data_IF_647869931556
#
_entry.id   IF_647869931556
#
_cell.length_a   1.000
_cell.length_b   1.000
_cell.length_c   1.000
_cell.angle_alpha   90.00
_cell.angle_beta   90.00
_cell.angle_gamma   90.00
#
_symmetry.space_group_name_H-M   'P 1'
#
loop_
_entity.id
_entity.type
_entity.pdbx_description
1 polymer ?
#
# COMPACT_ATOMS: atom_id res chain seq x y z
N UNK A 1 -3.11 8.34 22.75
CA UNK A 1 -3.89 7.90 21.19
C UNK A 1 -2.71 7.23 20.42
N UNK A 2 -3.37 5.44 20.40
CA UNK A 2 -2.31 4.73 19.81
C UNK A 2 -1.89 5.13 18.29
N UNK A 3 -0.97 4.93 18.00
CA UNK A 3 -0.30 5.01 16.58
C UNK A 3 -1.14 4.43 15.86
N UNK A 4 -1.62 4.79 14.38
CA UNK A 4 -2.26 4.20 13.00
C UNK A 4 -1.87 4.89 12.01
N UNK A 5 -1.45 3.85 10.87
CA UNK A 5 -1.46 4.26 9.75
C UNK A 5 -3.12 3.83 8.56
N UNK A 6 -4.12 3.01 9.89
CA UNK A 6 -5.34 3.58 8.70
C UNK A 6 -6.73 4.43 8.80
N UNK A 7 -6.69 5.29 8.08
CA UNK A 7 -7.05 6.24 8.11
C UNK A 7 -9.18 6.13 8.72
N UNK A 8 -9.67 4.48 8.23
CA UNK A 8 -10.68 4.50 8.83
C UNK A 8 -10.94 4.06 10.45
N UNK A 9 -9.94 3.94 10.90
CA UNK A 9 -9.83 3.95 12.97
C UNK A 9 -9.30 4.77 13.12
N UNK A 10 -9.24 5.78 12.52
CA UNK A 10 -9.59 7.49 12.99
C UNK A 10 -10.67 8.44 12.87
N UNK A 11 -11.47 7.82 11.45
CA UNK A 11 -12.63 8.30 11.67
C UNK A 11 -13.91 7.60 11.21
N UNK A 12 -13.60 5.86 10.56
CA UNK A 12 -14.51 4.98 10.01
C UNK A 12 -15.48 4.67 11.05
N UNK A 13 -14.88 4.63 12.72
CA UNK A 13 -15.63 3.81 13.57
C UNK A 13 -17.44 4.16 13.63
N UNK A 14 -18.33 3.65 13.46
CA UNK A 14 -19.90 3.55 13.77
C UNK A 14 -19.97 3.96 15.39
N UNK A 15 -20.93 4.78 15.71
CA UNK A 15 -21.10 5.63 16.75
C UNK A 15 -20.01 6.31 17.63
N UNK A 16 -18.99 6.31 17.07
CA UNK A 16 -18.17 7.62 17.41
C UNK A 16 -18.81 9.34 17.00
N UNK A 17 -18.13 10.06 17.57
CA UNK A 17 -18.38 11.91 17.78
C UNK A 17 -18.49 11.92 15.99
N UNK A 18 -19.41 12.83 15.76
CA UNK A 18 -19.46 13.88 14.59
C UNK A 18 -18.29 13.85 14.03
N UNK A 19 -17.89 13.61 13.01
CA UNK A 19 -16.76 13.66 11.91
C UNK A 19 -16.42 15.20 12.02
N UNK A 20 -15.38 15.02 11.35
CA UNK A 20 -14.55 16.59 11.92
C UNK A 20 -15.04 17.09 10.18
N UNK A 21 -15.10 18.35 10.46
CA UNK A 21 -15.52 19.37 9.07
C UNK A 21 -14.69 18.77 7.68
N UNK A 22 -15.04 18.52 6.87
CA UNK A 22 -13.71 18.09 5.50
C UNK A 22 -13.60 16.52 5.81
N UNK A 23 -14.16 16.26 6.52
CA UNK A 23 -14.08 14.42 6.48
C UNK A 23 -15.43 14.04 6.14
N UNK A 24 -15.54 12.88 4.99
CA UNK A 24 -16.58 11.81 4.72
C UNK A 24 -15.82 10.41 5.14
N UNK A 25 -16.90 9.86 5.63
CA UNK A 25 -16.68 8.10 5.32
C UNK A 25 -18.16 7.36 4.60
N UNK A 26 -17.69 6.56 3.81
CA UNK A 26 -18.28 5.68 2.48
C UNK A 26 -18.16 4.25 3.18
N UNK A 27 -19.30 2.96 3.52
CA UNK A 27 -18.75 2.18 3.38
C UNK A 27 -19.68 1.13 2.87
N UNK A 28 -19.23 -0.07 1.50
CA UNK A 28 -19.59 -0.84 1.36
C UNK A 28 -19.47 -2.40 1.78
N UNK A 29 -20.07 -3.15 0.85
CA UNK A 29 -19.66 -4.45 0.95
C UNK A 29 -19.44 -5.08 -0.72
N UNK A 30 -18.70 -5.97 -0.85
CA UNK A 30 -18.61 -6.14 -2.48
C UNK A 30 -17.59 -7.79 -2.21
N UNK A 31 -18.43 -9.21 -2.31
CA UNK A 31 -17.99 -10.51 -2.84
C UNK A 31 -17.13 -10.47 -1.54
N UNK A 32 -18.20 -10.42 -0.40
CA UNK A 32 -17.87 -11.02 0.69
C UNK A 32 -17.10 -9.94 1.36
N UNK A 33 -16.02 -8.54 1.26
CA UNK A 33 -15.07 -7.66 1.67
C UNK A 33 -15.98 -6.41 1.50
N UNK A 34 -15.01 -5.97 2.87
CA UNK A 34 -15.71 -4.93 3.56
C UNK A 34 -14.79 -3.76 2.91
N UNK A 35 -15.21 -2.52 2.88
CA UNK A 35 -14.66 -1.81 1.89
C UNK A 35 -15.25 -0.37 2.59
N UNK A 36 -14.23 0.71 3.01
CA UNK A 36 -14.26 1.65 4.11
C UNK A 36 -13.37 3.07 3.17
N UNK A 37 -13.99 4.16 2.80
CA UNK A 37 -13.36 4.99 1.92
C UNK A 37 -13.61 6.13 2.65
N UNK A 38 -12.36 6.58 3.23
CA UNK A 38 -12.40 8.14 3.94
C UNK A 38 -12.11 8.53 2.75
N UNK A 39 -12.65 10.11 2.66
CA UNK A 39 -12.23 11.12 2.05
C UNK A 39 -11.75 12.54 3.13
N UNK A 40 -10.86 12.91 2.93
CA UNK A 40 -10.43 13.95 4.13
C UNK A 40 -10.26 15.22 2.51
N UNK A 41 -11.17 16.71 2.75
CA UNK A 41 -10.95 17.67 2.04
C UNK A 41 -10.04 18.35 2.54
N UNK A 42 -9.32 18.44 3.58
CA UNK A 42 -8.67 19.77 4.19
C UNK A 42 -7.44 19.25 5.06
N UNK A 43 -6.42 19.97 5.03
CA UNK A 43 -5.48 20.24 5.76
C UNK A 43 -5.65 20.05 7.08
N UNK A 44 -4.32 20.18 8.36
CA UNK A 44 -4.28 20.01 9.62
C UNK A 44 -5.53 19.13 10.32
N UNK A 45 -6.01 17.73 9.58
CA UNK A 45 -6.08 16.35 9.99
C UNK A 45 -5.09 15.72 10.93
N UNK A 46 -5.55 14.56 11.44
CA UNK A 46 -4.63 13.37 11.61
C UNK A 46 -3.89 12.82 10.69
N UNK A 47 -4.66 12.82 9.43
CA UNK A 47 -3.91 12.27 8.36
C UNK A 47 -3.76 13.83 7.02
N UNK A 48 -3.34 13.33 6.15
CA UNK A 48 -2.91 14.27 4.40
C UNK A 48 -4.13 14.11 4.19
N UNK A 49 -4.65 15.66 3.52
CA UNK A 49 -5.71 15.89 2.22
C UNK A 49 -5.74 14.35 1.66
N UNK A 50 -6.76 13.99 1.25
CA UNK A 50 -6.75 12.84 0.11
C UNK A 50 -7.58 12.07 0.69
N UNK A 51 -7.44 10.47 -0.44
CA UNK A 51 -8.81 9.52 -0.53
C UNK A 51 -7.53 8.48 0.16
N UNK A 52 -8.01 7.73 1.69
CA UNK A 52 -8.10 6.30 1.58
C UNK A 52 -8.85 5.39 1.65
N UNK A 53 -9.14 4.02 1.47
CA UNK A 53 -9.42 2.94 0.93
C UNK A 53 -9.17 1.82 1.79
N UNK A 54 -9.93 1.10 2.87
CA UNK A 54 -9.75 0.07 3.83
C UNK A 54 -10.38 -0.91 3.04
N UNK A 55 -9.79 -2.21 2.75
CA UNK A 55 -10.79 -3.55 2.57
C UNK A 55 -10.44 -4.33 3.92
N UNK A 56 -11.51 -4.77 4.32
CA UNK A 56 -11.00 -5.79 5.23
C UNK A 56 -11.55 -7.00 4.72
N UNK A 57 -10.89 -8.34 5.17
CA UNK A 57 -10.79 -9.36 4.57
C UNK A 57 -10.82 -10.37 5.83
N UNK A 58 -11.52 -11.71 6.15
CA UNK A 58 -11.20 -12.46 6.84
C UNK A 58 -9.51 -13.07 8.11
N UNK A 59 -9.02 -12.99 6.75
CA UNK A 59 -7.38 -13.56 7.22
C UNK A 59 -6.40 -13.45 6.02
N UNK A 60 -5.14 -12.56 6.04
CA UNK A 60 -4.80 -12.13 4.84
C UNK A 60 -3.70 -13.51 4.45
N UNK A 61 -3.47 -14.31 5.86
CA UNK A 61 -2.76 -15.56 5.76
C UNK A 61 -3.37 -16.68 5.11
N UNK A 62 -4.70 -16.89 5.02
CA UNK A 62 -5.70 -17.51 4.21
C UNK A 62 -6.11 -17.18 2.92
N UNK A 63 -5.68 -16.53 2.31
CA UNK A 63 -6.01 -15.64 0.82
C UNK A 63 -4.82 -15.94 0.31
N UNK A 64 -4.67 -15.96 -1.22
CA UNK A 64 -3.42 -16.00 -2.05
C UNK A 64 -3.74 -15.34 -3.40
N UNK A 65 -3.21 -15.13 -3.71
CA UNK A 65 -3.04 -14.91 -5.45
C UNK A 65 -4.46 -15.11 -6.68
N UNK A 66 -5.20 -16.22 -5.89
CA UNK A 66 -6.32 -17.10 -6.88
C UNK A 66 -7.16 -16.44 -5.59
N UNK A 67 -7.37 -15.98 -4.85
CA UNK A 67 -8.78 -15.13 -4.46
C UNK A 67 -9.37 -14.05 -5.20
N UNK A 68 -9.54 -14.26 -6.31
CA UNK A 68 -9.96 -13.36 -7.77
C UNK A 68 -10.91 -12.35 -7.18
N UNK A 69 -11.62 -12.97 -6.47
CA UNK A 69 -12.99 -11.85 -5.72
C UNK A 69 -12.38 -10.84 -5.05
N UNK A 70 -11.23 -10.78 -3.93
CA UNK A 70 -10.32 -9.75 -3.05
C UNK A 70 -9.60 -9.39 -3.73
N UNK A 71 -8.96 -9.55 -4.78
CA UNK A 71 -8.09 -9.11 -5.76
C UNK A 71 -8.71 -8.08 -6.74
N UNK A 72 -9.92 -8.79 -7.24
CA UNK A 72 -11.05 -7.49 -7.76
C UNK A 72 -11.37 -6.77 -7.68
N UNK A 73 -11.78 -6.54 -6.04
CA UNK A 73 -11.88 -5.63 -5.13
C UNK A 73 -10.96 -4.57 -5.21
N UNK A 74 -9.81 -5.45 -4.41
CA UNK A 74 -8.56 -4.70 -3.97
C UNK A 74 -8.32 -3.67 -5.45
N UNK A 75 -8.16 -3.90 -6.56
CA UNK A 75 -7.66 -3.71 -7.71
C UNK A 75 -8.58 -2.60 -8.02
N UNK A 76 -9.64 -2.79 -8.30
CA UNK A 76 -10.97 -1.74 -8.76
C UNK A 76 -10.89 -0.46 -7.60
N UNK A 77 -10.81 -0.80 -6.65
CA UNK A 77 -10.26 0.77 -5.66
C UNK A 77 -8.87 1.03 -6.02
N UNK A 78 -7.96 0.65 -6.18
CA UNK A 78 -6.51 1.18 -6.24
C UNK A 78 -6.83 1.61 -7.83
N UNK A 79 -7.02 1.27 -9.06
CA UNK A 79 -7.63 2.30 -9.88
C UNK A 79 -7.59 2.95 -10.21
N UNK A 80 -9.04 3.54 -9.50
CA UNK A 80 -9.02 5.21 -9.56
C UNK A 80 -8.07 6.42 -8.90
N UNK A 81 -7.37 5.53 -7.87
CA UNK A 81 -6.12 6.29 -7.22
C UNK A 81 -5.05 6.74 -8.23
N UNK A 82 -5.03 5.49 -9.48
CA UNK A 82 -4.19 5.54 -10.15
C UNK A 82 -4.10 6.78 -11.39
N UNK A 83 -3.24 7.47 -12.17
CA UNK A 83 -3.31 8.40 -13.53
C UNK A 83 -3.66 7.52 -14.25
N UNK A 84 -4.64 7.50 -15.10
CA UNK A 84 -5.02 6.49 -16.09
C UNK A 84 -4.09 6.12 -17.42
N UNK A 85 -3.13 6.75 -17.38
CA UNK A 85 -1.64 6.55 -18.43
C UNK A 85 -0.35 6.90 -17.35
N UNK A 86 0.30 6.35 -18.17
CA UNK A 86 1.92 6.52 -18.07
C UNK A 86 2.60 5.65 -17.42
N UNK A 87 3.64 5.65 -17.48
CA UNK A 87 4.58 4.23 -16.69
C UNK A 87 4.26 4.55 -15.07
N UNK A 88 4.22 3.37 -14.14
CA UNK A 88 4.49 3.21 -12.64
C UNK A 88 5.58 2.78 -12.31
N UNK A 89 5.99 3.81 -11.56
CA UNK A 89 7.06 2.82 -10.72
C UNK A 89 6.88 1.81 -9.11
N UNK A 90 6.35 0.89 -8.83
CA UNK A 90 6.56 0.33 -7.49
C UNK A 90 7.66 -0.08 -6.75
N UNK A 91 7.46 0.77 -5.18
CA UNK A 91 8.59 0.80 -4.71
C UNK A 91 8.09 -0.17 -3.43
N UNK A 92 8.83 -0.99 -3.23
CA UNK A 92 9.10 -1.27 -1.85
C UNK A 92 9.61 -1.27 -0.71
N UNK A 93 9.06 -0.46 0.19
CA UNK A 93 9.85 -0.08 1.70
C UNK A 93 9.54 -0.73 2.38
N UNK A 94 10.45 -1.15 3.52
CA UNK A 94 10.89 -1.61 4.48
C UNK A 94 12.44 -2.39 4.35
N UNK A 95 12.34 -3.01 5.32
CA UNK A 95 13.43 -4.47 5.65
C UNK A 95 13.28 -5.72 5.58
N UNK A 96 13.81 -6.27 4.38
CA UNK A 96 13.55 -7.75 4.07
C UNK A 96 13.95 -8.83 5.30
N UNK A 97 15.05 -8.39 5.95
CA UNK A 97 15.47 -9.01 6.98
C UNK A 97 14.70 -8.87 8.43
N UNK A 98 13.72 -7.86 8.87
CA UNK A 98 13.28 -8.22 9.53
C UNK A 98 11.32 -8.33 8.96
N UNK A 99 11.00 -9.76 9.22
CA UNK A 99 9.66 -10.54 8.68
C UNK A 99 8.55 -9.22 9.22
N UNK A 100 7.92 -8.52 10.31
CA UNK A 100 7.30 -7.38 9.89
C UNK A 100 7.25 -6.45 9.31
N UNK A 101 8.56 -5.88 8.86
CA UNK A 101 8.95 -5.32 8.16
C UNK A 101 9.01 -5.28 6.52
N UNK A 102 9.19 -6.83 6.03
CA UNK A 102 9.21 -7.02 4.75
C UNK A 102 8.00 -7.32 3.69
N UNK A 103 6.92 -6.80 3.96
CA UNK A 103 6.08 -6.60 3.02
C UNK A 103 6.01 -6.37 1.54
N UNK A 104 6.10 -4.90 1.66
CA UNK A 104 7.07 -3.97 0.70
C UNK A 104 8.01 -4.57 -0.15
N UNK A 105 9.17 -5.23 -0.38
CA UNK A 105 10.46 -5.88 -0.53
C UNK A 105 9.95 -7.47 -0.93
N UNK A 106 8.57 -7.90 -0.43
CA UNK A 106 8.23 -9.39 -0.74
C UNK A 106 7.09 -8.92 -2.06
N UNK A 107 6.12 -7.81 -2.06
CA UNK A 107 5.47 -7.25 -3.09
C UNK A 107 5.99 -7.20 -4.28
N UNK A 108 7.05 -6.25 -4.23
CA UNK A 108 7.57 -5.52 -5.62
C UNK A 108 8.28 -6.79 -6.08
N UNK A 109 8.61 -8.13 -5.46
CA UNK A 109 8.82 -9.60 -6.19
C UNK A 109 7.79 -10.32 -6.97
N UNK A 110 6.63 -9.57 -6.80
CA UNK A 110 5.15 -10.40 -7.35
C UNK A 110 4.78 -9.34 -8.34
N UNK A 111 5.29 -8.90 -8.96
CA UNK A 111 4.68 -7.34 -9.38
C UNK A 111 4.95 -7.80 -10.72
N UNK A 112 4.51 -7.36 -11.88
CA UNK A 112 4.69 -7.53 -13.04
C UNK A 112 5.31 -6.40 -14.05
N UNK A 113 6.46 -6.67 -13.69
CA UNK A 113 7.61 -6.04 -14.31
C UNK A 113 7.40 -5.75 -15.93
N UNK A 114 6.81 -4.97 -16.64
CA UNK A 114 6.79 -4.73 -18.49
C UNK A 114 7.76 -3.41 -18.64
N UNK A 115 8.54 -3.14 -18.03
CA UNK A 115 9.42 -1.50 -17.96
C UNK A 115 10.81 -2.20 -18.14
N UNK A 116 11.52 -2.52 -19.73
CA UNK A 116 12.83 -3.06 -19.44
C UNK A 116 13.84 -2.07 -20.35
N UNK A 117 15.26 -2.05 -20.01
CA UNK A 117 16.38 -1.00 -20.75
C UNK A 117 16.00 -0.97 -21.87
N UNK A 118 15.98 -2.17 -22.75
CA UNK A 118 15.49 -3.02 -23.73
C UNK A 118 14.08 -3.17 -24.60
N UNK A 119 13.11 -3.16 -24.24
CA UNK A 119 12.17 -3.53 -24.38
C UNK A 119 11.43 -2.35 -25.04
N UNK A 120 10.95 -2.33 -26.19
CA UNK A 120 9.62 -1.58 -26.38
C UNK A 120 8.45 -1.83 -26.21
N UNK A 121 7.96 -0.68 -25.70
CA UNK A 121 6.10 -0.46 -25.42
C UNK A 121 5.35 -1.33 -25.84
N UNK A 122 5.04 -2.65 -25.47
CA UNK A 122 3.78 -3.23 -25.72
C UNK A 122 2.58 -2.64 -26.03
N UNK A 123 1.94 -2.91 -26.95
CA UNK A 123 0.47 -2.18 -27.14
C UNK A 123 -0.07 -2.62 -26.16
N UNK A 124 -1.35 -1.68 -25.23
CA UNK A 124 -2.02 -2.21 -24.22
C UNK A 124 -1.77 -2.58 -22.94
N UNK A 125 -0.41 -2.83 -22.84
CA UNK A 125 0.16 -3.11 -21.60
C UNK A 125 0.73 -1.99 -20.76
N UNK A 126 0.55 -1.53 -19.92
CA UNK A 126 1.46 -0.19 -19.14
C UNK A 126 2.56 -0.54 -18.63
N UNK A 127 3.82 0.03 -18.79
CA UNK A 127 4.89 0.07 -18.56
C UNK A 127 4.84 -0.14 -16.41
N UNK A 128 5.74 -0.88 -16.27
CA UNK A 128 5.92 -0.89 -15.06
C UNK A 128 7.34 -1.72 -14.25
N UNK A 129 7.70 -0.36 -13.69
CA UNK A 129 9.05 -1.08 -13.20
C UNK A 129 8.66 -1.10 -11.23
N UNK A 130 9.86 -2.01 -10.93
CA UNK A 130 9.23 -2.36 -9.42
C UNK A 130 10.53 -2.39 -9.08
N UNK A 131 11.04 -1.95 -7.79
CA UNK A 131 12.10 -1.86 -6.52
C UNK A 131 11.91 -2.02 -5.23
N UNK A 132 12.97 -2.84 -4.70
CA UNK A 132 12.86 -2.83 -3.03
C UNK A 132 14.29 -2.09 -2.69
N UNK A 133 14.16 -1.00 -2.44
CA UNK A 133 15.42 0.60 -2.30
C UNK A 133 16.26 -0.24 -0.88
N UNK A 134 15.52 -0.80 -0.24
CA UNK A 134 16.23 -1.06 1.34
C UNK A 134 16.08 -0.31 2.12
N UNK A 135 16.79 -0.06 3.32
CA UNK A 135 16.89 0.84 4.51
C UNK A 135 18.36 1.27 4.63
N UNK A 136 18.27 2.79 5.01
CA UNK A 136 18.95 3.96 5.02
C UNK A 136 20.24 2.83 6.16
N UNK A 137 19.72 2.37 7.08
CA UNK A 137 21.35 1.86 7.57
C UNK A 137 22.11 0.41 6.96
N UNK A 138 21.51 0.12 5.55
CA UNK A 138 21.96 -0.93 4.77
C UNK A 138 22.56 -0.06 3.56
N UNK A 139 21.87 0.68 3.17
CA UNK A 139 22.16 1.30 1.32
C UNK A 139 23.15 2.88 2.42
N UNK A 140 23.08 3.18 3.00
CA UNK A 140 23.65 4.56 3.11
C UNK A 140 23.26 6.03 2.83
N UNK A 141 21.83 5.79 2.15
CA UNK A 141 21.03 6.24 1.48
C UNK A 141 19.49 6.93 2.47
N UNK A 142 18.84 7.98 2.28
CA UNK A 142 17.34 7.77 2.66
C UNK A 142 16.44 7.67 1.77
N UNK A 143 15.22 6.77 1.51
CA UNK A 143 14.16 6.55 0.93
C UNK A 143 14.01 7.68 0.05
N UNK A 144 13.93 8.96 0.24
CA UNK A 144 13.65 10.39 -0.31
C UNK A 144 14.57 10.10 -1.44
N UNK A 145 16.18 10.07 -1.00
CA UNK A 145 17.20 10.55 -2.16
C UNK A 145 16.77 9.28 -2.90
N UNK A 146 16.85 7.91 -2.69
CA UNK A 146 16.66 6.86 -4.14
C UNK A 146 15.60 6.74 -4.56
N UNK A 147 14.37 7.35 -3.68
CA UNK A 147 12.75 7.87 -4.82
C UNK A 147 13.02 8.52 -5.46
N UNK A 148 13.61 10.06 -5.25
CA UNK A 148 13.90 11.27 -6.01
C UNK A 148 14.86 10.51 -7.32
N UNK A 149 15.84 9.78 -6.69
CA UNK A 149 16.63 9.30 -7.71
C UNK A 149 15.91 8.53 -9.00
N UNK A 150 15.36 7.56 -8.98
CA UNK A 150 14.65 6.71 -9.59
C UNK A 150 13.42 7.87 -10.27
N UNK A 151 12.57 8.49 -9.45
CA UNK A 151 11.95 9.42 -10.59
C UNK A 151 12.13 10.29 -11.41
N UNK A 152 13.82 10.90 -11.29
CA UNK A 152 14.66 11.80 -12.32
C UNK A 152 14.69 10.78 -13.36
N UNK A 153 15.28 9.61 -12.98
CA UNK A 153 15.54 8.28 -14.19
C UNK A 153 14.66 8.25 -15.01
N UNK A 154 13.43 7.23 -14.21
CA UNK A 154 12.53 7.13 -15.34
C UNK A 154 11.15 7.84 -15.64
N UNK A 155 10.82 8.66 -14.66
CA UNK A 155 9.96 10.07 -15.36
C UNK A 155 8.60 8.78 -14.96
N UNK A 156 8.48 8.78 -14.25
CA UNK A 156 7.07 8.10 -13.69
C UNK A 156 6.06 8.92 -13.72
N UNK A 157 4.46 8.13 -14.36
CA UNK A 157 3.59 9.22 -13.93
C UNK A 157 2.89 9.09 -12.76
N UNK A 158 3.36 8.11 -12.04
CA UNK A 158 3.33 7.54 -10.82
C UNK A 158 4.25 6.66 -10.06
N UNK A 159 4.61 7.11 -8.78
CA UNK A 159 4.94 6.31 -7.41
C UNK A 159 4.03 5.36 -6.82
N UNK A 160 4.13 4.08 -6.66
CA UNK A 160 3.30 3.13 -6.40
C UNK A 160 3.76 2.73 -4.58
N UNK A 161 4.09 3.22 -3.54
CA UNK A 161 4.78 2.73 -2.36
C UNK A 161 4.13 1.56 -2.39
N UNK A 162 4.43 0.56 -1.69
CA UNK A 162 4.18 -0.70 -0.89
C UNK A 162 4.79 -0.24 0.83
N UNK A 163 3.74 -0.49 1.66
CA UNK A 163 4.88 -0.84 3.10
C UNK A 163 4.18 -1.56 3.83
N UNK A 164 4.68 -2.22 5.05
CA UNK A 164 3.92 -2.47 6.72
C UNK A 164 3.48 -1.52 7.22
N UNK A 165 1.92 -1.98 7.42
CA UNK A 165 1.31 -0.51 8.15
C UNK A 165 1.26 -0.41 9.65
N UNK A 166 1.01 0.60 10.80
CA UNK A 166 0.99 -0.10 12.03
C UNK A 166 -0.62 -0.24 12.11
N UNK A 167 -1.11 -0.35 13.11
CA UNK A 167 -2.49 -0.51 13.53
C UNK A 167 -2.79 -0.10 14.90
N UNK A 168 -3.96 0.47 15.05
CA UNK A 168 -4.40 0.91 16.26
C UNK A 168 -4.97 -0.30 16.82
N UNK A 169 -5.76 -1.24 16.44
CA UNK A 169 -6.66 -2.22 17.03
C UNK A 169 -5.84 -3.65 16.71
N UNK A 170 -5.84 -4.84 17.37
CA UNK A 170 -5.36 -6.04 17.23
C UNK A 170 -6.02 -6.84 16.21
N UNK A 171 -7.34 -6.24 16.14
CA UNK A 171 -8.37 -7.06 14.90
C UNK A 171 -7.81 -7.12 13.67
N UNK A 172 -7.20 -5.78 13.57
CA UNK A 172 -6.55 -5.42 12.47
C UNK A 172 -5.85 -5.86 11.30
N UNK A 173 -4.78 -6.61 11.79
CA UNK A 173 -3.64 -7.03 11.85
C UNK A 173 -4.08 -8.51 10.81
N UNK A 174 -3.14 -8.21 9.79
CA UNK A 174 -3.40 -9.39 8.89
C UNK A 174 -4.61 -9.56 8.35
N UNK A 175 -5.24 -8.54 8.22
CA UNK A 175 -6.87 -8.39 7.92
C UNK A 175 -7.63 -6.92 7.31
N UNK A 176 -6.59 -6.13 6.83
CA UNK A 176 -6.80 -5.07 6.27
C UNK A 176 -5.88 -5.10 5.31
N UNK A 177 -6.25 -4.65 4.20
CA UNK A 177 -5.02 -3.65 2.92
C UNK A 177 -5.84 -2.53 2.99
N UNK A 178 -4.77 -1.65 2.96
CA UNK A 178 -5.31 0.16 2.91
C UNK A 178 -4.67 0.76 1.18
N UNK A 179 -5.32 1.33 0.87
CA UNK A 179 -4.66 2.16 -0.56
C UNK A 179 -5.12 4.00 0.11
N UNK A 180 -4.05 4.54 -0.40
CA UNK A 180 -4.29 6.23 0.05
C UNK A 180 -3.98 6.95 -1.72
N UNK A 181 -3.95 7.76 -1.71
CA UNK A 181 -3.12 8.65 -2.91
C UNK A 181 -2.21 10.24 -2.60
N UNK A 182 -2.32 9.94 -1.02
CA UNK A 182 -1.76 10.83 -0.12
C UNK A 182 -0.18 10.74 -0.03
N UNK A 183 0.68 9.35 -0.59
CA UNK A 183 1.64 8.84 -0.19
C UNK A 183 1.55 8.45 0.66
N UNK A 184 3.77 8.09 1.14
CA UNK A 184 3.65 6.96 2.92
C UNK A 184 3.94 8.44 3.45
N UNK A 185 3.46 7.68 4.47
CA UNK A 185 3.20 8.94 5.50
C UNK A 185 2.91 8.05 7.14
N UNK A 186 3.84 7.57 7.51
CA UNK A 186 4.21 6.39 8.84
C UNK A 186 3.49 7.12 9.92
N UNK A 187 2.74 6.13 10.55
CA UNK A 187 2.47 7.03 11.99
C UNK A 187 3.60 7.35 12.70
N UNK A 188 4.56 6.49 12.59
CA UNK A 188 5.57 6.56 13.65
C UNK A 188 6.23 8.20 13.31
N UNK A 189 7.12 8.37 14.47
CA UNK A 189 7.79 9.75 13.97
C UNK A 189 8.98 9.71 13.30
N UNK A 190 9.48 8.75 12.52
CA UNK A 190 10.64 8.83 11.60
C UNK A 190 10.03 9.48 10.24
N UNK A 191 10.23 10.89 9.90
CA UNK A 191 9.96 11.37 9.48
C UNK A 191 10.45 11.11 7.56
N UNK A 192 11.83 10.29 7.66
CA UNK A 192 12.74 9.94 7.02
C UNK A 192 12.01 8.98 6.07
N UNK A 193 10.97 7.93 5.97
CA UNK A 193 10.08 7.43 5.23
C UNK A 193 9.27 8.30 4.73
N UNK A 194 8.91 9.55 5.04
CA UNK A 194 7.92 10.09 4.53
C UNK A 194 7.68 10.66 2.78
N UNK A 195 7.19 9.97 2.32
CA UNK A 195 7.05 10.54 0.60
C UNK A 195 5.77 10.69 0.11
N UNK A 196 6.00 11.64 -0.48
CA UNK A 196 4.84 12.39 -1.25
C UNK A 196 5.04 13.39 -2.48
N UNK A 197 4.10 13.74 -3.02
CA UNK A 197 3.76 14.61 -4.39
C UNK A 197 4.29 15.84 -4.34
N UNK A 198 4.23 16.45 -3.10
CA UNK A 198 5.28 17.77 -3.28
C UNK A 198 6.92 17.59 -2.47
N UNK A 199 7.22 16.78 -2.69
CA UNK A 199 8.61 16.44 -2.30
C UNK A 199 9.27 15.45 -3.70
N UNK A 200 8.34 14.80 -4.31
CA UNK A 200 8.87 14.17 -5.31
C UNK A 200 8.55 14.44 -6.76
N UNK A 201 7.77 15.86 -6.78
CA UNK A 201 6.71 16.23 -7.53
C UNK A 201 6.18 15.60 -8.96
N UNK A 202 5.89 14.10 -8.74
CA UNK A 202 5.21 12.96 -9.18
C UNK A 202 3.98 12.86 -8.00
N UNK A 203 2.58 12.60 -8.23
CA UNK A 203 1.69 11.90 -7.68
C UNK A 203 2.41 11.09 -6.72
N UNK A 204 2.13 10.42 -5.89
CA UNK A 204 2.58 9.30 -4.65
C UNK A 204 1.10 8.65 -4.05
N UNK A 205 1.45 7.63 -4.29
CA UNK A 205 0.48 6.33 -3.77
C UNK A 205 0.76 5.32 -2.80
N UNK A 206 0.42 5.48 -1.66
CA UNK A 206 0.49 4.12 -0.47
C UNK A 206 -0.44 2.99 -0.66
N UNK A 207 -0.04 1.37 -0.56
CA UNK A 207 -0.43 0.74 -0.37
C UNK A 207 0.13 -0.51 1.00
N UNK A 208 -0.55 -1.04 1.73
CA UNK A 208 -0.30 -2.03 2.45
C UNK A 208 -0.98 -2.75 3.38
N UNK A 209 -0.37 -3.41 4.33
CA UNK A 209 -1.29 -4.18 5.10
C UNK A 209 -0.98 -3.96 6.62
N UNK A 210 -1.71 -3.51 7.82
CA UNK A 210 -1.17 -3.84 8.81
C UNK A 210 -0.10 -5.23 9.74
N UNK A 211 0.90 -5.02 10.01
CA UNK A 211 1.44 -6.26 10.26
C UNK A 211 2.12 -6.09 11.79
N UNK A 212 1.74 -4.82 11.99
CA UNK A 212 2.10 -4.20 13.57
C UNK A 212 1.67 -3.47 13.91
N UNK A 213 1.87 -3.30 15.65
CA UNK A 213 0.60 -3.00 16.48
C UNK A 213 1.44 -1.66 17.71
N UNK A 214 1.81 -0.88 18.14
CA UNK A 214 2.53 -0.19 19.44
C UNK A 214 1.19 -0.67 20.48
N UNK A 215 2.05 -1.90 21.39
CA UNK A 215 1.32 -2.37 22.50
C UNK A 215 1.10 -0.92 23.30
N UNK A 216 1.78 -0.43 23.93
CA UNK A 216 1.45 0.68 24.70
C UNK A 216 2.51 2.35 24.35
N UNK A 217 1.84 3.59 24.50
CA UNK A 217 2.47 4.35 24.02
C UNK A 217 3.52 4.75 24.82
N UNK A 218 4.54 5.05 24.44
CA UNK A 218 5.76 5.35 24.33
C UNK A 218 6.71 4.15 25.45
N UNK A 219 6.21 3.13 25.27
CA UNK A 219 7.11 1.86 24.92
C UNK A 219 7.29 1.28 23.87
N UNK A 220 8.84 0.68 22.85
CA UNK A 220 9.46 0.18 22.16
C UNK A 220 8.25 -1.23 21.92
N UNK A 221 7.31 -2.00 22.93
CA UNK A 221 6.79 -3.26 22.61
C UNK A 221 5.59 -3.60 21.22
N UNK A 222 6.09 -3.98 20.52
CA UNK A 222 5.11 -4.13 19.16
C UNK A 222 4.81 -5.51 19.54
N UNK A 223 3.33 -5.40 19.47
CA UNK A 223 2.52 -6.71 18.67
C UNK A 223 2.36 -6.66 17.50
N UNK A 224 2.57 -8.40 16.80
CA UNK A 224 2.56 -8.55 15.53
C UNK A 224 1.62 -9.36 15.47
N UNK A 225 0.55 -10.62 14.48
CA UNK A 225 0.29 -11.22 14.22
C UNK A 225 0.66 -12.65 15.12
N UNK A 226 -0.36 -13.81 15.32
CA UNK A 226 0.51 -15.19 15.58
C UNK A 226 0.90 -15.79 14.24
N UNK A 227 0.79 -15.54 13.31
CA UNK A 227 0.84 -15.78 11.56
C UNK A 227 1.88 -14.89 11.53
N UNK A 228 2.59 -14.17 11.58
CA UNK A 228 3.41 -13.22 10.60
C UNK A 228 4.16 -13.58 9.58
N UNK A 229 4.45 -14.65 9.56
CA UNK A 229 5.02 -14.75 8.18
C UNK A 229 4.11 -15.64 6.83
N UNK A 230 3.13 -16.42 7.59
CA UNK A 230 2.21 -16.68 6.41
C UNK A 230 1.37 -15.16 6.10
N UNK A 231 1.22 -14.36 7.65
CA UNK A 231 0.57 -12.69 6.66
C UNK A 231 1.42 -12.26 5.47
N UNK A 232 2.68 -12.25 6.09
CA UNK A 232 3.71 -11.58 5.08
C UNK A 232 4.00 -12.01 3.48
N UNK A 233 3.60 -13.56 3.34
CA UNK A 233 4.11 -14.21 2.80
C UNK A 233 2.68 -14.08 1.43
N UNK A 234 1.72 -14.42 1.82
CA UNK A 234 0.39 -14.40 1.37
C UNK A 234 -0.53 -12.84 0.86
N UNK A 235 0.20 -12.24 1.92
CA UNK A 235 0.11 -10.51 1.92
C UNK A 235 0.55 -9.88 0.82
N UNK A 236 1.87 -10.26 0.50
CA UNK A 236 2.90 -9.74 -0.71
C UNK A 236 2.33 -10.02 -2.10
N UNK A 237 2.05 -11.73 -2.33
CA UNK A 237 1.15 -12.16 -3.04
C UNK A 237 -0.09 -11.76 -3.57
N UNK A 238 -0.79 -11.72 -2.31
CA UNK A 238 -2.21 -10.65 -2.60
C UNK A 238 -2.01 -9.10 -3.51
N UNK A 239 -1.30 -8.67 -2.40
CA UNK A 239 -1.20 -7.23 -2.86
C UNK A 239 -0.27 -6.80 -4.00
N UNK A 240 0.45 -8.07 -4.45
CA UNK A 240 1.38 -8.36 -6.06
C UNK A 240 0.08 -8.27 -6.83
N UNK A 241 -0.36 -8.98 -6.90
CA UNK A 241 -1.85 -9.69 -7.88
C UNK A 241 -3.02 -8.52 -7.80
N UNK A 242 -2.83 -7.89 -6.73
CA UNK A 242 -4.01 -6.27 -6.61
C UNK A 242 -3.31 -5.51 -7.87
N UNK A 243 -2.31 -5.13 -7.32
CA UNK A 243 -1.46 -3.94 -7.99
C UNK A 243 -1.56 -4.53 -9.33
N UNK A 244 -1.02 -6.07 -10.02
CA UNK A 244 -0.74 -6.73 -11.11
C UNK A 244 -2.27 -5.79 -12.02
N UNK A 245 -3.43 -6.15 -11.38
CA UNK A 245 -4.40 -5.87 -12.27
C UNK A 245 -5.29 -4.91 -11.94
N UNK A 246 -4.97 -3.98 -11.36
CA UNK A 246 -5.02 -2.81 -11.18
C UNK A 246 -4.48 -1.79 -12.35
N UNK A 247 -3.06 -2.29 -12.95
CA UNK A 247 -2.30 -1.58 -13.53
C UNK A 247 -2.57 -2.32 -15.15
N UNK A 248 -2.70 -3.39 -15.01
CA UNK A 248 -3.21 -4.15 -16.30
C UNK A 248 -4.45 -4.49 -16.77
N UNK A 249 -5.64 -3.74 -16.45
CA UNK A 249 -7.27 -3.83 -17.11
C UNK A 249 -7.35 -4.83 -17.86
N UNK A 250 -6.73 -4.73 -18.90
CA UNK A 250 -6.79 -6.16 -20.05
C UNK A 250 -6.81 -7.38 -19.82
N UNK A 251 -5.43 -7.25 -18.81
CA UNK A 251 -5.44 -8.54 -18.37
C UNK A 251 -6.19 -9.56 -17.31
N UNK A 252 -6.65 -10.79 -17.19
CA UNK A 252 -7.44 -11.32 -15.94
C UNK A 252 -6.62 -11.58 -14.93
N UNK A 253 -6.90 -11.58 -13.58
CA UNK A 253 -6.09 -12.44 -12.50
C UNK A 253 -5.52 -13.91 -12.75
N UNK A 254 -5.80 -14.77 -13.43
CA UNK A 254 -5.32 -16.24 -14.02
C UNK A 254 -4.13 -15.66 -14.83
N UNK A 255 -4.42 -14.77 -15.92
CA UNK A 255 -3.16 -14.57 -16.94
C UNK A 255 -2.09 -13.50 -16.30
N UNK A 256 -2.13 -12.58 -15.30
CA UNK A 256 -1.53 -11.99 -14.21
C UNK A 256 -0.83 -12.81 -13.70
N UNK A 257 -1.66 -14.10 -12.82
CA UNK A 257 -0.86 -15.08 -11.75
C UNK A 257 0.36 -15.95 -12.77
N UNK A 258 -0.18 -16.02 -13.95
CA UNK A 258 0.89 -17.25 -14.93
C UNK A 258 2.12 -16.25 -15.18
N UNK A 259 1.88 -15.18 -15.71
CA UNK A 259 2.80 -14.13 -16.16
C UNK A 259 4.06 -13.85 -15.08
N UNK A 260 3.63 -14.03 -13.62
CA UNK A 260 4.37 -13.41 -12.51
C UNK A 260 4.75 -14.64 -11.97
N UNK A 261 4.74 -15.93 -12.16
CA UNK A 261 4.69 -17.72 -11.90
C UNK A 261 4.70 -17.55 -10.01
#
# INVERSE_FOLDING_TARGET
MRETDLADELFGQPGKTALPAGVRVATARQGGVTITRVEIAREGLARPRGRYVTLEVPSVSLLDERDSAVIEAAAAELRPLLPPEGPVLVLGVGNRRVTADALGPRTVQKVFVTMGPRTAPVPGIRPVAAVAPGVSAATGLSLQQLAGALVRELHPAALLCVDSLCSAEPERLGRTLQFSDTGLHPAQPDHSRHLDAARLGVPVLAAGIPTLMQAEEGRDLVVTPRDLDGVIAHGAALLGAAINRALQPKLSVAQLCWLVG
#
